data_IF_380507265180
#
_entry.id   IF_380507265180
#
_cell.length_a   1.000
_cell.length_b   1.000
_cell.length_c   1.000
_cell.angle_alpha   90.00
_cell.angle_beta   90.00
_cell.angle_gamma   90.00
#
_symmetry.space_group_name_H-M   'P 1'
#
loop_
_entity.id
_entity.type
_entity.pdbx_description
1 polymer ?
#
# COMPACT_ATOMS: atom_id res chain seq x y z
N UNK A 1 5.22 6.37 -13.73
CA UNK A 1 4.22 5.99 -13.48
C UNK A 1 3.53 7.38 -13.11
N UNK A 2 2.00 7.61 -13.74
CA UNK A 2 1.49 8.44 -13.70
C UNK A 2 0.25 8.01 -13.02
N UNK A 3 -0.63 9.62 -12.26
CA UNK A 3 -1.68 9.13 -11.19
C UNK A 3 -2.89 8.55 -11.81
N UNK A 4 -3.16 8.49 -13.09
CA UNK A 4 -4.11 7.53 -13.75
C UNK A 4 -3.55 7.05 -14.92
N UNK A 5 -2.31 6.16 -14.77
CA UNK A 5 -1.80 4.69 -15.28
C UNK A 5 -2.43 3.59 -14.82
N UNK A 6 -3.07 2.85 -15.47
CA UNK A 6 -4.11 1.65 -15.13
C UNK A 6 -2.87 0.03 -15.39
N UNK A 7 -1.93 0.30 -15.56
CA UNK A 7 -1.07 -0.55 -16.01
C UNK A 7 0.16 -1.39 -14.89
N UNK A 8 0.61 -2.18 -14.65
CA UNK A 8 1.90 -2.47 -13.99
C UNK A 8 1.95 -2.00 -12.65
N UNK A 9 0.84 -1.43 -11.63
CA UNK A 9 0.78 -0.70 -10.52
C UNK A 9 1.52 -1.46 -9.80
N UNK A 10 2.41 -1.18 -9.55
CA UNK A 10 3.50 -2.25 -8.12
C UNK A 10 2.63 -2.24 -6.42
N UNK A 11 2.38 -3.64 -5.72
CA UNK A 11 1.65 -3.96 -5.03
C UNK A 11 2.27 -3.10 -3.78
N UNK A 12 3.53 -2.94 -3.60
CA UNK A 12 4.00 -2.36 -2.45
C UNK A 12 4.10 -0.86 -2.34
N UNK A 13 3.41 -0.32 -3.48
CA UNK A 13 3.13 1.52 -3.47
C UNK A 13 2.03 1.22 -2.69
N UNK A 14 1.09 0.58 -2.84
CA UNK A 14 0.05 0.09 -2.61
C UNK A 14 -0.34 -0.43 -0.79
N UNK A 15 0.59 -1.44 -0.29
CA UNK A 15 0.10 -1.97 0.68
C UNK A 15 0.85 -1.34 1.80
N UNK A 16 0.84 -0.76 2.78
CA UNK A 16 1.56 -0.10 4.21
C UNK A 16 2.31 -0.80 4.44
N UNK A 17 1.67 -2.09 4.90
CA UNK A 17 2.93 -2.52 5.62
C UNK A 17 4.14 -3.40 4.72
N UNK A 18 3.68 -3.43 3.35
CA UNK A 18 5.10 -4.12 2.82
C UNK A 18 6.09 -2.50 2.72
N UNK A 19 5.45 -1.45 2.93
CA UNK A 19 6.21 0.08 2.87
C UNK A 19 6.79 0.04 4.13
N UNK A 20 6.24 -0.47 5.81
CA UNK A 20 6.77 -0.35 6.57
C UNK A 20 8.11 -1.73 6.20
N UNK A 21 7.98 -2.57 5.98
CA UNK A 21 8.93 -4.18 6.38
C UNK A 21 10.44 -3.43 5.66
N UNK A 22 10.31 -2.46 4.60
CA UNK A 22 11.72 -2.17 3.87
C UNK A 22 12.18 -1.19 4.27
N UNK A 23 11.59 -0.31 5.23
CA UNK A 23 12.07 0.42 6.30
C UNK A 23 12.96 -0.39 7.48
N UNK A 24 12.85 -1.30 7.79
CA UNK A 24 13.34 -2.19 9.06
C UNK A 24 14.19 -2.65 8.61
N UNK A 25 14.70 -3.05 7.46
CA UNK A 25 16.24 -4.05 7.48
C UNK A 25 16.98 -3.55 7.60
N UNK A 26 16.78 -1.92 8.01
CA UNK A 26 18.10 -1.31 7.30
C UNK A 26 19.06 -1.07 8.94
N UNK A 27 18.42 -1.51 9.86
CA UNK A 27 19.28 -1.39 11.14
C UNK A 27 19.86 -2.76 11.93
N UNK A 28 20.99 -3.21 11.09
CA UNK A 28 21.27 -4.50 12.06
C UNK A 28 22.46 -4.29 13.27
N UNK A 29 22.84 -5.11 14.11
CA UNK A 29 23.42 -4.69 15.16
C UNK A 29 23.29 -3.66 16.45
N UNK A 30 23.49 -4.38 17.41
CA UNK A 30 23.81 -5.38 18.22
C UNK A 30 23.82 -4.83 19.98
N UNK A 31 24.06 -5.91 21.01
CA UNK A 31 24.67 -5.91 22.31
C UNK A 31 23.59 -5.49 23.64
N UNK A 32 23.12 -6.41 24.03
CA UNK A 32 22.85 -7.14 25.24
C UNK A 32 22.59 -5.73 26.32
N UNK A 33 22.15 -6.09 27.49
CA UNK A 33 21.80 -5.95 28.62
C UNK A 33 19.86 -5.92 29.44
N UNK A 34 20.34 -6.78 30.47
CA UNK A 34 19.36 -7.23 31.29
C UNK A 34 18.42 -6.23 31.54
N UNK A 35 17.27 -5.75 31.50
CA UNK A 35 16.29 -5.29 32.48
C UNK A 35 14.97 -5.71 32.41
N UNK A 36 14.61 -6.32 33.41
CA UNK A 36 13.17 -6.92 34.14
C UNK A 36 11.87 -6.21 33.76
N UNK A 37 11.33 -5.30 33.02
CA UNK A 37 10.30 -4.91 32.63
C UNK A 37 9.02 -5.21 32.76
N UNK A 38 8.10 -5.77 33.40
CA UNK A 38 6.80 -6.45 34.12
C UNK A 38 5.46 -5.15 33.21
N UNK A 39 5.97 -4.52 31.75
CA UNK A 39 5.04 -4.29 31.56
C UNK A 39 4.55 -4.63 30.11
N UNK A 40 3.37 -5.18 30.14
CA UNK A 40 2.80 -6.32 28.85
C UNK A 40 2.76 -4.88 27.94
N UNK A 41 3.53 -4.67 27.82
CA UNK A 41 3.47 -3.74 25.86
C UNK A 41 3.48 -4.88 25.26
N UNK A 42 2.29 -5.55 24.95
CA UNK A 42 2.33 -6.37 23.65
C UNK A 42 2.67 -5.53 22.70
N UNK A 43 3.35 -5.33 22.32
CA UNK A 43 3.73 -5.08 20.72
C UNK A 43 2.83 -5.46 20.46
N UNK A 44 1.37 -4.76 20.10
CA UNK A 44 0.45 -5.13 18.96
C UNK A 44 1.00 -5.02 17.70
N UNK A 45 1.85 -5.32 17.18
CA UNK A 45 2.65 -5.39 15.78
C UNK A 45 1.78 -5.59 15.34
N UNK A 46 1.11 -4.87 14.19
CA UNK A 46 -0.26 -4.47 13.45
C UNK A 46 -0.53 -5.76 12.48
N UNK A 47 -0.86 -6.62 12.53
CA UNK A 47 -1.79 -8.01 12.12
C UNK A 47 -2.81 -7.56 11.16
N UNK A 48 -3.37 -6.54 11.78
CA UNK A 48 -5.09 -6.19 11.61
C UNK A 48 -5.13 -5.64 10.38
N UNK A 49 -4.42 -4.83 9.74
CA UNK A 49 -4.25 -4.05 8.65
C UNK A 49 -4.13 -5.13 7.02
N UNK A 50 -3.30 -6.10 6.96
CA UNK A 50 -3.18 -7.34 5.89
C UNK A 50 -4.07 -7.64 5.67
N UNK A 51 -4.84 -8.45 6.22
CA UNK A 51 -6.19 -8.85 5.99
C UNK A 51 -7.42 -8.39 5.26
N UNK A 52 -6.88 -6.75 5.82
CA UNK A 52 -8.31 -5.63 4.98
C UNK A 52 -7.71 -5.63 3.74
N UNK A 53 -6.65 -5.11 3.63
CA UNK A 53 -5.60 -5.13 2.18
C UNK A 53 -6.17 -6.03 1.40
N UNK A 54 -5.97 -7.04 1.61
CA UNK A 54 -6.24 -8.81 0.77
C UNK A 54 -7.52 -8.95 0.70
N UNK A 55 -8.19 -8.89 1.70
CA UNK A 55 -9.77 -8.84 1.37
C UNK A 55 -10.26 -8.08 0.34
N UNK A 56 -9.74 -6.35 0.37
CA UNK A 56 -10.15 -5.70 -0.17
C UNK A 56 -9.90 -5.48 -1.85
N UNK A 57 -8.62 -6.34 -2.06
CA UNK A 57 -7.91 -6.72 -3.69
C UNK A 57 -8.60 -7.95 -3.91
N UNK A 58 -9.00 -9.09 -2.75
CA UNK A 58 -9.81 -10.23 -3.30
C UNK A 58 -11.25 -9.54 -3.75
N UNK A 59 -11.46 -9.37 -3.50
CA UNK A 59 -13.10 -8.34 -3.72
C UNK A 59 -12.97 -7.44 -5.06
N UNK A 60 -12.72 -7.04 -5.14
CA UNK A 60 -12.11 -5.95 -6.50
C UNK A 60 -11.97 -6.83 -7.71
N UNK A 61 -11.00 -8.44 -7.54
CA UNK A 61 -10.68 -9.32 -8.24
C UNK A 61 -11.84 -9.80 -8.86
N UNK A 62 -12.63 -10.30 -7.71
CA UNK A 62 -14.35 -11.23 -7.70
C UNK A 62 -15.37 -10.29 -8.83
N UNK A 63 -15.43 -9.29 -8.56
CA UNK A 63 -16.02 -8.53 -9.46
C UNK A 63 -15.09 -7.47 -10.81
N UNK A 64 -14.00 -8.13 -11.06
CA UNK A 64 -13.55 -8.01 -12.32
C UNK A 64 -12.91 -6.33 -12.20
N UNK A 65 -12.77 -5.95 -11.52
CA UNK A 65 -12.47 -4.27 -11.20
C UNK A 65 -11.09 -4.04 -11.65
N UNK A 66 -10.06 -4.90 -11.15
CA UNK A 66 -8.34 -5.45 -11.50
C UNK A 66 -8.28 -6.47 -11.81
N UNK A 67 -7.10 -6.55 -12.64
CA UNK A 67 -6.32 -7.64 -12.84
C UNK A 67 -5.30 -7.52 -11.76
N UNK A 68 -4.57 -8.63 -11.10
CA UNK A 68 -2.85 -9.26 -10.66
C UNK A 68 -2.06 -10.02 -11.20
N UNK A 69 -1.18 -9.79 -11.08
CA UNK A 69 -0.12 -11.26 -11.28
C UNK A 69 -0.60 -12.56 -10.00
N UNK A 70 0.01 -13.35 -10.33
CA UNK A 70 0.25 -14.47 -9.21
C UNK A 70 0.76 -14.29 -8.14
N UNK A 71 1.41 -13.23 -8.20
CA UNK A 71 2.28 -13.43 -6.61
C UNK A 71 1.87 -11.92 -5.90
N UNK A 72 0.74 -10.90 -6.55
CA UNK A 72 -0.08 -9.97 -6.46
C UNK A 72 1.15 -8.67 -6.18
N UNK A 73 2.43 -8.45 -7.14
CA UNK A 73 3.09 -7.35 -7.25
C UNK A 73 2.47 -6.35 -8.36
N UNK A 74 1.85 -7.22 -9.09
CA UNK A 74 1.54 -5.88 -10.18
C UNK A 74 -0.03 -6.40 -10.22
N UNK A 75 -0.51 -4.73 -10.36
CA UNK A 75 -2.01 -4.58 -10.25
C UNK A 75 -2.33 -3.77 -11.95
N UNK A 76 -3.48 -4.26 -12.41
CA UNK A 76 -3.95 -3.24 -13.40
C UNK A 76 -5.69 -2.98 -13.57
N UNK A 77 -5.85 -1.65 -13.53
CA UNK A 77 -7.45 -1.39 -13.64
C UNK A 77 -7.72 -1.54 -14.87
N UNK A 78 -9.08 -1.67 -15.37
CA UNK A 78 -9.83 -2.41 -16.24
C UNK A 78 -10.16 -0.50 -16.46
N UNK A 79 -10.08 -0.22 -17.94
CA UNK A 79 -10.17 0.98 -18.24
C UNK A 79 -11.80 1.98 -18.10
N UNK A 80 -12.96 0.91 -17.95
CA UNK A 80 -14.21 1.44 -17.53
C UNK A 80 -13.92 1.80 -16.40
N UNK A 81 -13.60 1.26 -15.10
CA UNK A 81 -13.35 1.13 -13.76
C UNK A 81 -12.32 2.63 -13.79
N UNK A 82 -11.24 2.50 -14.41
CA UNK A 82 -10.38 3.67 -14.31
C UNK A 82 -11.38 4.94 -14.63
N UNK A 83 -12.22 4.88 -15.91
CA UNK A 83 -12.92 6.14 -15.93
C UNK A 83 -13.98 6.83 -15.00
N UNK A 84 -14.62 5.47 -14.35
CA UNK A 84 -15.88 5.36 -13.40
C UNK A 84 -15.27 6.42 -12.61
N UNK A 85 -14.18 5.75 -11.87
CA UNK A 85 -13.31 6.23 -10.65
C UNK A 85 -12.63 8.19 -10.86
N UNK A 86 -12.42 8.14 -12.26
CA UNK A 86 -11.99 9.31 -12.43
C UNK A 86 -12.89 10.41 -12.32
N UNK A 87 -14.53 9.79 -13.34
CA UNK A 87 -15.66 10.87 -12.65
C UNK A 87 -16.44 10.87 -11.40
N UNK A 88 -16.33 9.93 -10.66
CA UNK A 88 -16.13 9.79 -9.17
C UNK A 88 -15.44 11.49 -8.47
N UNK A 89 -14.37 11.00 -8.81
CA UNK A 89 -13.40 11.92 -8.03
C UNK A 89 -13.36 13.33 -8.41
N UNK A 90 -13.79 13.77 -9.76
CA UNK A 90 -14.02 15.07 -10.52
C UNK A 90 -15.38 15.99 -9.72
N UNK A 91 -16.57 14.89 -9.77
CA UNK A 91 -17.93 15.00 -8.81
C UNK A 91 -17.69 15.11 -7.83
N UNK A 92 -17.04 14.45 -6.76
CA UNK A 92 -17.16 14.86 -5.33
C UNK A 92 -15.93 15.83 -4.91
N UNK A 93 -14.97 16.42 -6.01
CA UNK A 93 -13.72 17.15 -5.50
C UNK A 93 -13.01 16.55 -4.68
N UNK A 94 -12.27 15.03 -5.29
CA UNK A 94 -11.63 14.38 -4.04
C UNK A 94 -10.35 14.32 -5.19
N UNK A 95 -10.29 14.82 -5.92
CA UNK A 95 -8.69 14.72 -7.26
C UNK A 95 -7.52 15.06 -6.75
N UNK A 96 -7.83 15.76 -6.05
CA UNK A 96 -6.63 16.67 -5.79
C UNK A 96 -5.91 15.66 -4.07
N UNK A 97 -6.51 15.48 -3.09
CA UNK A 97 -6.39 14.62 -2.64
C UNK A 97 -5.77 13.21 -2.83
N UNK A 98 -6.42 12.70 -3.66
CA UNK A 98 -5.75 11.23 -3.99
C UNK A 98 -4.46 11.61 -4.94
N UNK A 99 -4.18 12.82 -5.45
CA UNK A 99 -3.04 13.09 -6.32
C UNK A 99 -2.01 12.96 -5.32
N UNK A 100 -2.07 14.10 -4.07
CA UNK A 100 -1.10 14.22 -3.35
C UNK A 100 -0.78 13.08 -2.61
N UNK A 101 -1.89 12.12 -1.82
CA UNK A 101 -1.40 11.03 -1.72
C UNK A 101 -0.09 9.77 -2.91
N UNK A 102 -0.72 9.65 -4.17
CA UNK A 102 -0.30 9.35 -4.93
C UNK A 102 1.18 9.83 -4.67
N UNK A 103 1.64 11.01 -4.82
CA UNK A 103 2.77 11.62 -4.69
C UNK A 103 3.72 11.51 -3.53
N UNK A 104 2.87 11.48 -2.54
CA UNK A 104 3.56 10.90 -1.09
C UNK A 104 4.27 9.80 -1.52
N UNK A 105 2.83 8.71 -1.25
CA UNK A 105 3.63 7.06 -2.17
C UNK A 105 4.89 6.71 -3.03
N UNK A 106 4.78 7.63 -3.53
CA UNK A 106 5.32 7.47 -5.14
C UNK A 106 6.94 8.10 -4.53
N UNK A 107 7.14 9.33 -3.79
CA UNK A 107 7.71 9.65 -2.90
C UNK A 107 8.90 8.71 -2.05
N UNK A 108 7.81 8.26 -1.17
CA UNK A 108 8.39 7.21 0.01
C UNK A 108 9.34 6.33 -0.77
N UNK A 109 8.89 5.73 -1.97
CA UNK A 109 9.40 4.46 -2.98
C UNK A 109 10.97 4.67 -3.33
N UNK A 110 11.64 5.87 -2.66
CA UNK A 110 12.46 6.73 -3.81
C UNK A 110 13.28 6.50 -2.50
N UNK A 111 14.69 5.64 -2.64
CA UNK A 111 15.92 5.42 -1.75
C UNK A 111 15.90 6.70 -0.83
N UNK A 112 16.16 6.51 0.09
CA UNK A 112 16.85 8.38 0.83
C UNK A 112 18.68 7.77 0.68
N UNK A 113 19.23 8.50 -0.28
CA UNK A 113 20.47 8.25 -0.21
C UNK A 113 21.71 8.45 0.64
#
# INVERSE_FOLDING_TARGET
MSFFDRQGIPGWVLNPSRIAQDGMQAIGLDDTADLESDDSSQGTGSNIDDTSFEDDVAILRDYYFITADETEDKFEMYGLVQLSTRRWLEKFRQEETFRQQYIERMAASFPTG
#
